data_IF_251583048187
#
_entry.id   IF_251583048187
#
_cell.length_a   1.000
_cell.length_b   1.000
_cell.length_c   1.000
_cell.angle_alpha   90.00
_cell.angle_beta   90.00
_cell.angle_gamma   90.00
#
_symmetry.space_group_name_H-M   'P 1'
#
loop_
_entity.id
_entity.type
_entity.pdbx_description
1 polymer ?
#
# COMPACT_ATOMS: atom_id res chain seq x y z
N UNK A 1 25.72 -1.34 -5.83
CA UNK A 1 24.49 -1.18 -6.29
C UNK A 1 24.04 -1.88 -7.85
N UNK A 2 23.11 -2.84 -7.68
CA UNK A 2 22.89 -4.16 -8.61
C UNK A 2 23.15 -2.61 -9.69
N UNK A 3 23.14 -3.76 -11.26
CA UNK A 3 23.90 -2.75 -12.22
C UNK A 3 22.49 -2.12 -13.23
N UNK A 4 21.74 -2.27 -12.95
CA UNK A 4 20.54 -1.78 -13.87
C UNK A 4 19.28 -0.93 -13.10
N UNK A 5 19.42 -0.61 -11.85
CA UNK A 5 18.35 0.22 -11.27
C UNK A 5 18.16 1.50 -11.89
N UNK A 6 16.94 1.47 -12.60
CA UNK A 6 16.14 2.13 -13.19
C UNK A 6 16.01 3.32 -11.45
N UNK A 7 16.50 4.30 -11.05
CA UNK A 7 16.20 5.14 -10.16
C UNK A 7 14.70 5.61 -9.91
N UNK A 8 14.31 5.69 -11.10
CA UNK A 8 13.00 6.17 -11.46
C UNK A 8 11.69 5.67 -11.19
N UNK A 9 12.33 4.25 -11.58
CA UNK A 9 11.34 2.70 -11.01
C UNK A 9 11.28 2.95 -9.78
N UNK A 10 12.53 2.66 -9.21
CA UNK A 10 12.92 2.76 -7.87
C UNK A 10 12.13 3.85 -6.67
N UNK A 11 11.97 4.66 -7.26
CA UNK A 11 11.35 5.99 -6.74
C UNK A 11 9.99 5.91 -6.62
N UNK A 12 9.40 5.15 -7.84
CA UNK A 12 7.88 5.07 -8.29
C UNK A 12 7.42 3.97 -7.23
N UNK A 13 8.05 2.84 -7.40
CA UNK A 13 7.72 1.52 -6.74
C UNK A 13 7.61 2.12 -4.90
N UNK A 14 8.56 2.76 -4.43
CA UNK A 14 8.63 2.67 -3.08
C UNK A 14 7.88 3.91 -2.62
N UNK A 15 7.36 4.89 -3.39
CA UNK A 15 6.21 5.98 -3.82
C UNK A 15 4.54 4.82 -3.67
N UNK A 16 4.71 4.13 -4.32
CA UNK A 16 3.18 3.51 -4.56
C UNK A 16 3.23 2.13 -3.29
N UNK A 17 4.47 1.91 -2.84
CA UNK A 17 4.38 1.04 -1.14
C UNK A 17 3.68 2.35 0.05
N UNK A 18 4.45 3.46 -0.03
CA UNK A 18 3.88 4.01 1.06
C UNK A 18 2.68 4.43 1.16
N UNK A 19 1.64 5.21 -0.14
CA UNK A 19 0.34 4.99 -0.36
C UNK A 19 -0.29 3.80 -0.31
N UNK A 20 0.20 2.64 -0.12
CA UNK A 20 -0.29 1.38 -0.23
C UNK A 20 -0.67 1.46 1.54
N UNK A 21 0.73 1.69 2.35
CA UNK A 21 0.76 1.87 3.96
C UNK A 21 0.06 3.09 4.38
N UNK A 22 0.15 4.29 3.68
CA UNK A 22 -0.77 5.36 4.23
C UNK A 22 -2.33 4.69 3.88
N UNK A 23 -2.74 4.70 3.06
CA UNK A 23 -4.68 4.31 2.56
C UNK A 23 -5.23 3.23 3.76
N UNK A 24 -3.92 2.16 3.69
CA UNK A 24 -4.44 1.60 4.92
C UNK A 24 -4.52 1.62 6.41
N UNK A 25 -3.52 2.42 7.17
CA UNK A 25 -3.32 3.20 8.16
C UNK A 25 -4.88 4.22 7.88
N UNK A 26 -4.86 4.87 7.15
CA UNK A 26 -6.02 5.90 7.18
C UNK A 26 -7.13 5.21 7.01
N UNK A 27 -7.71 4.17 6.43
CA UNK A 27 -8.76 3.03 6.70
C UNK A 27 -8.93 2.50 8.10
N UNK A 28 -8.00 1.89 8.81
CA UNK A 28 -8.00 1.07 10.10
C UNK A 28 -8.86 2.36 11.18
N UNK A 29 -7.88 3.63 10.53
CA UNK A 29 -7.89 4.54 11.63
C UNK A 29 -9.43 5.38 11.89
N UNK A 30 -9.73 5.73 10.26
CA UNK A 30 -11.41 5.90 10.16
C UNK A 30 -12.90 4.90 10.88
N UNK A 31 -11.85 3.47 11.13
CA UNK A 31 -12.95 2.73 10.87
C UNK A 31 -12.78 2.60 12.58
N UNK A 32 -11.66 2.55 13.26
CA UNK A 32 -11.86 2.65 14.79
C UNK A 32 -12.17 3.74 15.74
N UNK A 33 -12.36 4.75 14.25
CA UNK A 33 -12.87 5.74 15.25
C UNK A 33 -14.18 6.12 16.11
N UNK A 34 -14.63 6.09 17.41
CA UNK A 34 -16.33 6.45 17.90
C UNK A 34 -17.14 6.73 16.93
N UNK A 35 -18.09 5.68 16.62
CA UNK A 35 -19.32 6.83 16.03
C UNK A 35 -19.79 7.38 16.64
N UNK A 36 -19.76 9.01 16.33
CA UNK A 36 -20.30 10.27 17.08
C UNK A 36 -21.35 10.33 16.38
N UNK A 37 -22.53 9.62 15.52
CA UNK A 37 -23.71 9.97 14.90
C UNK A 37 -24.24 8.48 14.71
N UNK A 38 -25.40 8.54 14.67
CA UNK A 38 -26.15 7.54 14.06
C UNK A 38 -26.29 7.26 13.04
N UNK A 39 -26.47 8.24 12.13
CA UNK A 39 -25.64 8.04 10.59
C UNK A 39 -25.34 7.03 9.70
N UNK A 40 -25.75 6.46 9.28
CA UNK A 40 -24.67 5.42 8.52
C UNK A 40 -23.94 5.94 7.69
N UNK A 41 -22.48 5.31 7.90
CA UNK A 41 -21.36 5.87 6.55
C UNK A 41 -21.40 5.38 5.43
N UNK A 42 -22.14 6.19 4.79
CA UNK A 42 -21.82 5.57 3.22
C UNK A 42 -20.37 5.18 2.36
N UNK A 43 -19.22 5.75 2.94
CA UNK A 43 -17.82 5.27 2.54
C UNK A 43 -17.79 4.09 3.02
N UNK A 44 -17.55 2.84 1.95
CA UNK A 44 -16.79 1.23 2.71
C UNK A 44 -15.66 1.82 2.80
N UNK A 45 -15.33 1.56 3.94
CA UNK A 45 -13.83 1.39 4.39
C UNK A 45 -13.12 0.65 3.81
N UNK A 46 -13.70 -0.81 4.03
CA UNK A 46 -13.19 -2.41 3.23
C UNK A 46 -12.19 -2.17 2.30
N UNK A 47 -13.01 -1.72 1.47
CA UNK A 47 -12.41 -2.13 -0.10
C UNK A 47 -11.43 -1.34 -0.53
N UNK A 48 -11.37 -0.02 0.26
CA UNK A 48 -9.81 0.87 -0.09
C UNK A 48 -9.32 0.22 1.48
N UNK A 49 -9.12 -0.23 2.43
CA UNK A 49 -8.17 -1.02 2.89
C UNK A 49 -7.47 -2.34 2.24
N UNK A 50 -8.89 -2.74 1.29
CA UNK A 50 -8.20 -4.37 0.79
C UNK A 50 -7.47 -3.34 -0.51
N UNK A 51 -7.86 -2.45 -1.34
CA UNK A 51 -6.91 -1.77 -2.52
C UNK A 51 -5.35 -1.27 -1.92
N UNK A 52 -5.80 -0.67 -1.00
CA UNK A 52 -4.11 -0.52 -0.26
C UNK A 52 -3.06 -1.45 -0.21
N UNK A 53 -3.43 -2.26 0.61
CA UNK A 53 -3.00 -3.65 1.33
C UNK A 53 -2.70 -4.28 -0.20
N UNK A 54 -3.36 -4.72 -1.33
CA UNK A 54 -2.95 -5.33 -2.58
C UNK A 54 -1.81 -4.19 -3.12
N UNK A 55 -1.93 -2.86 -3.33
CA UNK A 55 -0.92 -2.05 -3.79
C UNK A 55 0.27 -2.23 -3.03
N UNK A 56 0.36 -1.83 -1.62
CA UNK A 56 1.69 -1.93 -1.22
C UNK A 56 1.88 -3.39 -1.17
N UNK A 57 1.35 -4.52 -1.06
CA UNK A 57 2.05 -6.06 -1.18
C UNK A 57 2.69 -6.27 -2.18
N UNK A 58 1.79 -5.54 -3.69
CA UNK A 58 2.59 -6.09 -4.97
C UNK A 58 3.99 -4.69 -5.28
N UNK A 59 3.97 -3.50 -4.89
CA UNK A 59 5.02 -2.40 -4.75
C UNK A 59 6.24 -3.34 -4.13
N UNK A 60 5.70 -4.01 -2.74
CA UNK A 60 6.85 -4.56 -2.23
C UNK A 60 7.72 -6.17 -2.72
N UNK A 61 6.65 -6.64 -2.68
CA UNK A 61 7.16 -7.92 -3.70
C UNK A 61 8.00 -7.15 -5.15
N UNK A 62 7.84 -5.75 -6.24
CA UNK A 62 8.24 -5.43 -6.88
C UNK A 62 10.00 -4.63 -6.21
N UNK A 63 9.61 -4.49 -4.61
CA UNK A 63 10.79 -3.59 -4.54
C UNK A 63 12.20 -4.89 -4.07
N UNK A 64 11.37 -5.98 -3.58
CA UNK A 64 12.38 -7.17 -3.17
C UNK A 64 13.16 -7.80 -4.43
N UNK A 65 12.40 -7.86 -5.55
CA UNK A 65 13.08 -8.09 -6.65
C UNK A 65 14.09 -7.38 -7.64
N UNK A 66 13.44 -5.84 -7.51
CA UNK A 66 14.65 -4.67 -7.38
C UNK A 66 15.84 -5.05 -6.82
N UNK A 67 15.69 -5.36 -5.65
CA UNK A 67 17.03 -5.67 -4.33
C UNK A 67 17.28 -7.09 -5.17
N UNK A 68 16.83 -7.86 -6.04
CA UNK A 68 17.84 -9.37 -6.33
C UNK A 68 16.96 -10.26 -5.62
N UNK A 69 16.25 -10.36 -5.24
CA UNK A 69 15.37 -11.47 -3.69
C UNK A 69 14.30 -12.01 -4.95
N UNK A 70 14.44 -12.76 -5.87
CA UNK A 70 13.21 -13.02 -6.98
C UNK A 70 12.51 -14.14 -6.07
N UNK A 71 10.88 -12.89 -5.98
CA UNK A 71 9.66 -13.38 -5.29
C UNK A 71 8.82 -14.40 -6.67
N UNK A 72 9.15 -15.73 -7.11
CA UNK A 72 9.22 -16.30 -7.64
C UNK A 72 9.86 -17.14 -8.25
N UNK A 73 9.19 -18.17 -9.33
CA UNK A 73 10.17 -19.14 -10.21
C UNK A 73 10.06 -18.64 -11.45
#
# INVERSE_FOLDING_TARGET
>A
MPADLDATEFWLTFAAFLLGIVLVGLMVWIERRPRTDINPRLMPTTPFMFAGALIGLLALVHLLNLWGIHTGR
#
